data_IF_792547116985
#
_entry.id   IF_792547116985
#
_cell.length_a   1.000
_cell.length_b   1.000
_cell.length_c   1.000
_cell.angle_alpha   90.00
_cell.angle_beta   90.00
_cell.angle_gamma   90.00
#
_symmetry.space_group_name_H-M   'P 1'
#
loop_
_entity.id
_entity.type
_entity.pdbx_description
1 polymer ?
#
# COMPACT_ATOMS: atom_id res chain seq x y z
N UNK A 1 24.30 -29.16 -21.16
CA UNK A 1 23.81 -28.13 -22.09
C UNK A 1 22.43 -27.23 -21.64
N UNK A 2 21.45 -27.78 -21.03
CA UNK A 2 20.37 -26.78 -20.14
C UNK A 2 20.43 -25.46 -19.65
N UNK A 3 21.83 -25.42 -18.35
CA UNK A 3 21.81 -24.63 -17.99
C UNK A 3 22.26 -23.27 -18.75
N UNK A 4 23.20 -23.10 -19.60
CA UNK A 4 23.37 -22.15 -20.36
C UNK A 4 22.53 -21.39 -21.11
N UNK A 5 22.03 -22.28 -21.80
CA UNK A 5 21.02 -22.08 -22.88
C UNK A 5 19.52 -21.64 -22.36
N UNK A 6 19.61 -21.92 -21.44
CA UNK A 6 18.28 -21.75 -20.18
C UNK A 6 18.28 -20.70 -20.35
N UNK A 7 19.94 -20.04 -19.32
CA UNK A 7 19.87 -18.84 -19.12
C UNK A 7 19.83 -17.71 -20.10
N UNK A 8 20.41 -17.99 -21.40
CA UNK A 8 20.41 -17.43 -22.24
C UNK A 8 18.98 -16.92 -23.13
N UNK A 9 18.09 -18.19 -23.00
CA UNK A 9 16.80 -17.73 -23.71
C UNK A 9 15.86 -16.77 -22.17
N UNK A 10 16.28 -16.58 -21.17
CA UNK A 10 15.63 -15.58 -19.77
C UNK A 10 16.25 -14.41 -20.57
N UNK A 11 17.20 -14.34 -21.20
CA UNK A 11 18.10 -13.06 -21.31
C UNK A 11 17.44 -12.62 -22.76
N UNK A 12 16.95 -13.75 -23.66
CA UNK A 12 16.13 -13.54 -25.03
C UNK A 12 14.83 -12.87 -24.23
N UNK A 13 14.08 -13.98 -23.13
CA UNK A 13 12.69 -12.91 -23.47
C UNK A 13 12.63 -11.21 -22.84
N UNK A 14 13.51 -11.28 -21.85
CA UNK A 14 13.08 -10.39 -21.13
C UNK A 14 13.85 -8.74 -21.93
N UNK A 15 14.67 -9.46 -22.94
CA UNK A 15 15.33 -7.99 -24.28
C UNK A 15 14.07 -6.88 -24.40
N UNK A 16 12.99 -7.00 -24.76
CA UNK A 16 11.78 -6.71 -25.12
C UNK A 16 10.33 -7.26 -24.64
N UNK A 17 9.93 -6.79 -23.01
CA UNK A 17 9.45 -6.97 -22.36
C UNK A 17 7.72 -6.39 -22.66
N UNK A 18 7.57 -5.83 -24.03
CA UNK A 18 6.68 -5.37 -24.30
C UNK A 18 5.86 -5.73 -25.84
N UNK A 19 6.42 -7.01 -26.16
CA UNK A 19 5.62 -7.84 -27.38
C UNK A 19 4.51 -7.97 -27.07
N UNK A 20 4.38 -9.30 -27.39
CA UNK A 20 2.89 -10.11 -27.39
C UNK A 20 3.16 -11.54 -27.38
N UNK A 21 4.78 -11.42 -26.69
CA UNK A 21 4.96 -13.17 -25.91
C UNK A 21 3.94 -13.06 -24.90
N UNK A 22 3.78 -14.79 -24.10
CA UNK A 22 2.72 -14.94 -23.22
C UNK A 22 3.76 -14.65 -21.87
N UNK A 23 5.03 -14.00 -21.93
CA UNK A 23 5.26 -13.34 -20.57
C UNK A 23 5.92 -12.01 -20.80
N UNK A 24 5.27 -11.59 -21.78
CA UNK A 24 5.36 -10.05 -21.22
C UNK A 24 4.26 -9.34 -20.79
N UNK A 25 4.49 -7.88 -20.58
CA UNK A 25 3.55 -6.92 -19.88
C UNK A 25 2.19 -6.84 -20.99
N UNK A 26 1.54 -6.90 -19.97
CA UNK A 26 -0.10 -7.13 -20.56
C UNK A 26 -0.79 -5.71 -20.26
N UNK A 27 0.30 -4.83 -21.30
CA UNK A 27 0.25 -3.52 -21.43
C UNK A 27 -0.96 -2.86 -21.62
N UNK A 28 -2.12 -3.49 -22.72
CA UNK A 28 -3.29 -3.26 -23.11
C UNK A 28 -4.32 -3.39 -21.70
N UNK A 29 -4.59 -4.21 -20.97
CA UNK A 29 -5.00 -4.71 -19.34
C UNK A 29 -4.22 -3.43 -18.73
N UNK A 30 -3.48 -3.00 -18.53
CA UNK A 30 -2.97 -1.87 -17.46
C UNK A 30 -2.92 -0.55 -18.02
N UNK A 31 -3.12 -0.22 -18.91
CA UNK A 31 -3.46 1.24 -20.32
C UNK A 31 -5.36 1.37 -19.65
N UNK A 32 -5.88 0.10 -20.42
CA UNK A 32 -7.71 0.08 -20.25
C UNK A 32 -8.25 0.55 -18.33
N UNK A 33 -7.01 -0.66 -17.86
CA UNK A 33 -7.72 -0.28 -16.32
C UNK A 33 -7.47 1.33 -15.87
N UNK A 34 -5.93 1.42 -15.94
CA UNK A 34 -5.67 3.05 -15.45
C UNK A 34 -6.57 4.30 -15.88
N UNK A 35 -7.11 3.90 -17.36
CA UNK A 35 -7.94 4.77 -17.88
C UNK A 35 -9.59 5.21 -17.22
N UNK A 36 -9.84 3.67 -17.24
CA UNK A 36 -11.24 3.31 -16.01
C UNK A 36 -11.36 3.83 -15.27
N UNK A 37 -9.97 3.32 -14.32
CA UNK A 37 -9.72 4.20 -12.74
C UNK A 37 -9.45 5.98 -12.55
N UNK A 38 -8.86 6.07 -13.87
CA UNK A 38 -8.66 7.96 -14.03
C UNK A 38 -9.92 8.45 -13.93
N UNK A 39 -11.26 8.30 -14.96
CA UNK A 39 -12.41 8.86 -15.89
C UNK A 39 -13.15 8.62 -14.52
N UNK A 40 -13.02 7.52 -13.69
CA UNK A 40 -14.44 7.24 -12.31
C UNK A 40 -14.12 8.23 -11.26
N UNK A 41 -12.49 7.96 -10.80
CA UNK A 41 -11.77 9.05 -9.93
C UNK A 41 -12.14 10.75 -10.38
N UNK A 42 -12.06 11.08 -11.34
CA UNK A 42 -11.85 12.37 -11.82
C UNK A 42 -13.82 12.65 -12.30
N UNK A 43 -14.42 12.02 -12.39
CA UNK A 43 -15.87 12.08 -12.97
C UNK A 43 -17.18 11.90 -11.75
N UNK A 44 -17.29 9.77 -11.65
CA UNK A 44 -18.75 9.87 -11.07
C UNK A 44 -17.64 10.13 -9.27
N UNK A 45 -16.60 9.82 -8.96
CA UNK A 45 -16.65 9.92 -7.46
C UNK A 45 -15.96 11.35 -6.84
N UNK A 46 -15.95 12.11 -8.00
CA UNK A 46 -15.32 13.63 -7.69
C UNK A 46 -15.57 14.00 -6.08
N UNK A 47 -15.70 14.99 -5.48
CA UNK A 47 -15.54 15.22 -4.15
C UNK A 47 -16.57 14.33 -3.31
N UNK A 48 -16.75 13.22 -3.61
CA UNK A 48 -17.66 12.14 -3.15
C UNK A 48 -16.69 11.50 -1.79
N UNK A 49 -17.24 11.66 -0.10
CA UNK A 49 -16.94 11.52 0.98
C UNK A 49 -17.62 10.08 1.37
N UNK A 50 -16.89 8.81 1.97
CA UNK A 50 -18.38 8.01 2.39
C UNK A 50 -18.40 8.90 3.61
N UNK A 51 -19.65 8.34 4.13
CA UNK A 51 -20.47 8.57 5.31
C UNK A 51 -19.75 8.12 6.47
N UNK A 52 -19.14 9.11 7.42
CA UNK A 52 -18.44 8.71 8.72
C UNK A 52 -19.09 8.43 9.89
N UNK A 53 -20.41 8.33 9.54
CA UNK A 53 -21.46 7.96 10.72
C UNK A 53 -21.26 6.42 11.30
N UNK A 54 -20.49 5.91 12.67
CA UNK A 54 -20.51 5.23 13.58
C UNK A 54 -18.85 4.00 12.98
N UNK A 55 -18.28 4.90 12.48
CA UNK A 55 -17.30 4.40 12.34
C UNK A 55 -16.34 4.01 13.53
N UNK A 56 -16.11 2.34 13.86
CA UNK A 56 -15.59 2.46 15.90
C UNK A 56 -14.37 2.35 15.10
N UNK A 57 -13.75 3.31 15.47
CA UNK A 57 -11.85 2.72 15.46
C UNK A 57 -11.45 2.07 16.30
N UNK A 58 -11.64 1.01 15.62
CA UNK A 58 -10.76 -0.26 16.65
C UNK A 58 -9.23 -0.01 17.15
N UNK A 59 -9.22 -0.10 18.70
CA UNK A 59 -7.62 0.21 19.20
C UNK A 59 -6.81 -1.12 18.72
N UNK A 60 -7.50 -2.10 18.01
CA UNK A 60 -6.83 -3.12 17.62
C UNK A 60 -7.59 -3.75 16.53
N UNK A 61 -7.14 -4.19 15.20
CA UNK A 61 -7.57 -4.43 14.30
C UNK A 61 -7.42 -6.45 14.25
N UNK A 62 -8.52 -6.75 14.27
CA UNK A 62 -8.33 -8.48 14.59
C UNK A 62 -7.72 -9.12 13.43
N UNK A 63 -7.33 -10.33 13.56
CA UNK A 63 -6.32 -10.70 12.95
C UNK A 63 -6.45 -12.53 12.64
N UNK A 64 -6.96 -12.94 11.41
CA UNK A 64 -7.34 -14.49 11.25
C UNK A 64 -6.24 -15.27 12.28
N UNK A 65 -6.26 -16.21 12.14
CA UNK A 65 -5.69 -17.39 12.88
C UNK A 65 -4.51 -17.89 11.71
N UNK A 66 -4.23 -17.92 10.77
CA UNK A 66 -3.36 -17.92 10.07
C UNK A 66 -2.85 -16.55 10.16
N UNK A 67 -2.97 -15.52 10.08
CA UNK A 67 -2.17 -14.69 9.99
C UNK A 67 -1.05 -14.20 11.05
N UNK A 68 -1.41 -14.62 12.36
CA UNK A 68 -0.91 -14.59 13.29
C UNK A 68 0.38 -15.48 13.47
N UNK A 69 0.44 -16.59 12.89
CA UNK A 69 0.96 -18.14 12.19
C UNK A 69 2.92 -17.16 11.54
N UNK A 70 2.19 -16.22 11.05
CA UNK A 70 3.27 -15.25 10.11
C UNK A 70 4.21 -14.71 11.09
N UNK A 71 5.41 -15.29 11.24
CA UNK A 71 6.03 -14.80 11.92
C UNK A 71 6.46 -13.64 11.10
N UNK A 72 6.44 -12.60 11.07
CA UNK A 72 7.55 -11.16 10.70
C UNK A 72 8.98 -11.62 11.48
N UNK A 73 9.89 -12.55 10.75
CA UNK A 73 11.26 -12.45 11.03
C UNK A 73 11.86 -11.62 10.20
N UNK A 74 11.40 -10.31 11.08
CA UNK A 74 12.32 -8.99 11.24
C UNK A 74 13.79 -9.37 11.55
N UNK A 75 14.78 -9.83 10.22
CA UNK A 75 15.76 -10.02 10.68
C UNK A 75 16.37 -8.46 11.22
N UNK A 76 16.95 -8.69 12.06
CA UNK A 76 17.42 -7.50 12.90
C UNK A 76 16.74 -6.42 13.68
N UNK A 77 15.71 -6.42 14.42
CA UNK A 77 14.94 -5.84 15.30
C UNK A 77 13.99 -6.55 16.07
N UNK A 78 14.64 -6.33 17.31
CA UNK A 78 14.11 -6.75 18.85
C UNK A 78 13.18 -6.15 19.05
N UNK A 79 13.58 -4.75 18.48
CA UNK A 79 12.90 -3.46 18.81
C UNK A 79 11.52 -2.74 18.30
N UNK A 80 11.35 -3.78 17.42
CA UNK A 80 9.64 -3.07 16.84
C UNK A 80 8.42 -3.79 17.61
N UNK A 81 8.52 -4.96 18.60
CA UNK A 81 7.42 -5.27 19.12
C UNK A 81 7.53 -4.77 20.36
N UNK A 82 8.67 -3.70 21.04
CA UNK A 82 8.33 -2.59 22.06
C UNK A 82 7.73 -1.39 21.60
N UNK A 83 7.75 -0.91 19.97
CA UNK A 83 7.16 0.24 19.29
C UNK A 83 5.68 -0.30 19.97
N UNK A 84 4.87 -1.25 20.30
CA UNK A 84 3.83 -1.69 20.54
C UNK A 84 3.58 -1.26 22.17
N UNK A 85 4.93 -1.07 22.90
CA UNK A 85 4.52 -0.15 24.20
C UNK A 85 4.74 1.13 24.37
N UNK A 86 5.31 1.50 23.56
CA UNK A 86 5.54 2.88 23.19
C UNK A 86 3.99 3.98 22.63
N UNK A 87 3.11 2.98 22.07
CA UNK A 87 2.09 3.57 21.45
C UNK A 87 0.71 3.60 22.79
N UNK A 88 1.59 2.70 24.03
CA UNK A 88 0.50 2.89 24.81
C UNK A 88 1.65 4.46 25.88
N UNK A 89 2.16 4.62 25.42
CA UNK A 89 2.25 6.11 25.72
C UNK A 89 2.05 7.56 24.99
N UNK A 90 1.60 7.47 23.56
CA UNK A 90 0.95 8.40 23.12
C UNK A 90 -0.20 8.92 23.83
N UNK A 91 -1.12 7.83 24.62
CA UNK A 91 -2.09 8.93 25.35
C UNK A 91 -1.60 9.61 26.28
N UNK A 92 -0.23 10.61 26.60
CA UNK A 92 0.07 11.83 26.79
C UNK A 92 0.22 12.96 26.10
N UNK A 93 0.28 12.13 24.63
CA UNK A 93 0.50 13.14 23.56
C UNK A 93 -0.29 13.96 22.93
N UNK A 94 -1.27 13.28 23.24
CA UNK A 94 -2.76 13.57 22.77
C UNK A 94 -3.37 15.15 23.53
N UNK A 95 -2.31 14.99 24.85
CA UNK A 95 -3.35 15.93 25.03
C UNK A 95 -2.09 17.28 25.05
N UNK A 96 -1.39 17.33 23.90
CA UNK A 96 -0.49 18.79 23.81
C UNK A 96 -1.24 18.74 22.12
N UNK A 97 -1.91 17.70 21.61
CA UNK A 97 -2.10 18.07 20.52
C UNK A 97 -3.75 19.20 20.41
N UNK A 98 -4.74 19.30 21.37
CA UNK A 98 -5.58 20.32 21.60
C UNK A 98 -5.26 21.79 21.62
N UNK A 99 -3.77 22.46 22.06
CA UNK A 99 -3.73 23.63 21.88
C UNK A 99 -2.87 24.28 20.76
N UNK A 100 -2.61 23.72 19.30
CA UNK A 100 -1.98 24.71 18.39
C UNK A 100 -2.84 24.57 17.17
N UNK A 101 -4.00 25.24 17.80
CA UNK A 101 -4.58 25.66 15.97
C UNK A 101 -3.83 25.75 15.16
N UNK A 102 -4.00 24.88 13.32
CA UNK A 102 -3.35 25.96 12.25
C UNK A 102 -4.62 26.08 11.39
N UNK A 103 -4.33 27.36 11.29
CA UNK A 103 -5.05 28.19 10.19
C UNK A 103 -4.98 27.59 8.71
N UNK A 104 -6.41 27.86 7.70
CA UNK A 104 -6.90 27.33 6.56
C UNK A 104 -6.71 28.22 5.59
N UNK A 105 -5.28 27.95 5.33
CA UNK A 105 -4.68 28.85 4.33
C UNK A 105 -3.64 28.12 3.38
N UNK A 106 -3.05 27.49 2.53
CA UNK A 106 -1.90 26.53 1.86
C UNK A 106 -2.77 25.07 1.63
N UNK A 107 -2.89 24.34 0.42
CA UNK A 107 -2.16 25.05 -1.24
C UNK A 107 -3.47 24.20 -2.08
N UNK A 108 -4.07 25.37 -2.63
CA UNK A 108 -3.88 24.76 -4.28
C UNK A 108 -2.86 24.44 -5.06
N UNK A 109 -2.09 23.37 -5.37
CA UNK A 109 -1.55 23.28 -6.69
C UNK A 109 -1.64 21.68 -7.20
#
# INVERSE_FOLDING_TARGET
MLFYLGWLKVGQFLMNPFGEDDDDFELNYILDRNNCIAYQMATEMADQLPNIHGVRMLKFIPHTRASFKIQVTLLGFHSIFKLSRYLNLSHNIAKYCEMESWSPEIIFI
#
